data_IF_545949389430
#
_entry.id   IF_545949389430
#
_cell.length_a   1.000
_cell.length_b   1.000
_cell.length_c   1.000
_cell.angle_alpha   90.00
_cell.angle_beta   90.00
_cell.angle_gamma   90.00
#
_symmetry.space_group_name_H-M   'P 1'
#
loop_
_entity.id
_entity.type
_entity.pdbx_description
1 polymer ?
#
# COMPACT_ATOMS: atom_id res chain seq x y z
N UNK A 1 10.13 30.61 3.46
CA UNK A 1 10.75 29.80 3.82
C UNK A 1 10.15 28.49 3.53
N UNK A 2 10.52 27.70 1.75
CA UNK A 2 9.22 26.78 1.37
C UNK A 2 10.21 25.35 1.47
N UNK A 3 9.84 24.50 2.63
CA UNK A 3 10.39 23.56 2.65
C UNK A 3 9.55 22.46 1.57
N UNK A 4 10.05 21.97 0.39
CA UNK A 4 9.53 21.50 -0.56
C UNK A 4 10.49 20.01 -0.35
N UNK A 5 9.56 19.27 0.30
CA UNK A 5 10.17 17.60 0.47
C UNK A 5 10.44 17.27 -0.59
N UNK A 6 11.66 16.79 -0.59
CA UNK A 6 12.30 16.29 -2.09
C UNK A 6 11.62 14.48 -2.05
N UNK A 7 10.79 14.70 -2.68
CA UNK A 7 10.03 12.53 -3.24
C UNK A 7 11.63 11.80 -3.83
N UNK A 8 11.92 11.71 -2.53
CA UNK A 8 12.68 10.23 -2.11
C UNK A 8 11.89 8.95 -2.41
N UNK A 9 11.81 8.52 -3.76
CA UNK A 9 11.41 7.71 -4.55
C UNK A 9 12.62 6.54 -4.23
N UNK A 10 13.60 6.14 -3.09
CA UNK A 10 14.41 5.41 -3.12
C UNK A 10 13.94 4.08 -3.16
N UNK A 11 14.70 3.04 -4.31
CA UNK A 11 14.40 1.73 -4.63
C UNK A 11 14.70 0.73 -2.97
N UNK A 12 13.34 0.92 -2.11
CA UNK A 12 13.51 -0.06 -1.22
C UNK A 12 13.10 -1.35 -1.34
N UNK A 13 13.82 -1.75 -2.10
CA UNK A 13 13.85 -3.51 -2.44
C UNK A 13 14.95 -4.30 -1.47
N UNK A 14 14.92 -3.79 -0.63
CA UNK A 14 15.74 -3.69 0.63
C UNK A 14 14.98 -5.21 1.34
N UNK A 15 15.08 -6.24 1.91
CA UNK A 15 14.50 -7.10 1.79
C UNK A 15 13.27 -6.61 3.04
N UNK A 16 12.09 -6.40 2.99
CA UNK A 16 11.07 -6.28 3.60
C UNK A 16 10.48 -7.21 4.45
N UNK A 17 10.83 -7.40 5.62
CA UNK A 17 10.56 -8.42 6.66
C UNK A 17 8.97 -8.35 7.33
N UNK A 18 7.77 -8.85 6.28
CA UNK A 18 6.66 -8.42 6.56
C UNK A 18 6.34 -9.41 7.75
N UNK A 19 5.36 -8.56 8.45
CA UNK A 19 4.97 -9.36 9.87
C UNK A 19 3.57 -10.12 9.70
N UNK A 20 3.60 -11.77 10.00
CA UNK A 20 2.80 -12.74 9.75
C UNK A 20 1.70 -12.58 11.25
N UNK A 21 0.68 -13.04 10.39
CA UNK A 21 0.06 -13.67 11.65
C UNK A 21 -1.72 -12.50 11.87
N UNK A 22 -1.87 -12.84 13.14
CA UNK A 22 -3.31 -11.73 13.46
C UNK A 22 -3.13 -9.90 13.20
N UNK A 23 -4.25 -9.70 12.55
CA UNK A 23 -4.06 -8.33 12.38
C UNK A 23 -4.31 -7.69 13.70
N UNK A 24 -3.86 -6.71 14.36
CA UNK A 24 -3.96 -5.63 15.29
C UNK A 24 -5.12 -4.68 14.70
N UNK A 25 -5.28 -3.74 16.21
CA UNK A 25 -6.06 -2.64 15.81
C UNK A 25 -5.51 -1.92 15.06
N UNK A 26 -4.69 -1.02 15.62
CA UNK A 26 -3.53 -0.34 15.17
C UNK A 26 -3.18 -0.73 13.40
N UNK A 27 -2.99 -1.62 13.06
CA UNK A 27 -2.07 -2.28 11.73
C UNK A 27 -3.98 -2.15 10.84
N UNK A 28 -5.20 -1.78 11.74
CA UNK A 28 -6.17 -1.97 10.92
C UNK A 28 -6.57 -0.13 10.57
N UNK A 29 -5.83 0.36 11.57
CA UNK A 29 -6.22 2.08 11.57
C UNK A 29 -5.64 2.42 10.92
N UNK A 30 -4.56 2.25 10.56
CA UNK A 30 -3.46 2.52 9.62
C UNK A 30 -3.75 2.08 8.16
N UNK A 31 -4.12 1.00 7.71
CA UNK A 31 -4.87 0.29 6.66
C UNK A 31 -5.80 1.39 6.13
N UNK A 32 -7.15 1.51 7.25
CA UNK A 32 -7.91 2.48 6.83
C UNK A 32 -7.52 4.18 6.65
N UNK A 33 -7.11 4.36 7.04
CA UNK A 33 -6.37 6.10 6.86
C UNK A 33 -5.15 6.58 5.01
N UNK A 34 -4.39 4.69 5.22
CA UNK A 34 -3.87 4.70 3.97
C UNK A 34 -4.78 4.42 2.74
N UNK A 35 -5.96 4.24 3.16
CA UNK A 35 -7.25 3.95 2.09
C UNK A 35 -7.34 5.03 2.04
N UNK A 36 -8.13 5.80 2.89
CA UNK A 36 -8.60 7.16 2.60
C UNK A 36 -8.11 8.63 2.54
N UNK A 37 -6.11 8.40 2.38
CA UNK A 37 -5.65 9.19 1.73
C UNK A 37 -5.50 8.83 0.23
N UNK A 38 -5.28 6.90 -0.44
CA UNK A 38 -5.17 6.85 -1.24
C UNK A 38 -6.47 7.38 -2.40
N UNK A 39 -7.86 7.54 -1.77
CA UNK A 39 -8.56 7.89 -2.30
C UNK A 39 -8.68 9.49 -2.62
N UNK A 40 -8.19 10.28 -1.40
CA UNK A 40 -7.99 11.56 -1.38
C UNK A 40 -7.23 11.90 -2.58
N UNK A 41 -5.81 11.42 -2.65
CA UNK A 41 -4.73 11.81 -3.34
C UNK A 41 -5.35 11.19 -5.12
N UNK A 42 -6.61 10.02 -5.43
CA UNK A 42 -7.19 10.08 -6.35
C UNK A 42 -8.00 11.11 -6.69
N UNK A 43 -8.87 11.99 -5.91
CA UNK A 43 -9.89 13.07 -5.61
C UNK A 43 -8.54 14.37 -6.71
N UNK A 44 -7.40 14.66 -5.78
CA UNK A 44 -6.94 15.44 -6.24
C UNK A 44 -6.50 15.45 -7.43
N UNK A 45 -6.30 14.60 -8.44
CA UNK A 45 -5.54 14.27 -9.86
C UNK A 45 -6.99 13.82 -10.86
N UNK A 46 -8.21 13.97 -10.12
CA UNK A 46 -9.34 13.68 -11.25
C UNK A 46 -9.76 15.49 -12.03
N UNK A 47 -9.23 16.45 -10.97
CA UNK A 47 -9.21 17.93 -10.97
C UNK A 47 -8.24 17.85 -12.51
N UNK A 48 -7.07 17.26 -12.63
CA UNK A 48 -6.23 17.54 -13.16
C UNK A 48 -5.95 16.65 -14.53
N UNK A 49 -6.51 16.88 -15.74
CA UNK A 49 -6.55 15.99 -16.64
C UNK A 49 -5.89 15.17 -17.51
N UNK A 50 -4.71 13.92 -16.21
CA UNK A 50 -4.07 13.22 -17.47
C UNK A 50 -3.72 12.13 -16.01
N UNK A 51 -4.12 11.39 -15.48
CA UNK A 51 -3.88 10.27 -14.89
C UNK A 51 -4.52 8.91 -14.87
N UNK A 52 -5.86 8.45 -15.67
CA UNK A 52 -6.54 7.70 -15.53
C UNK A 52 -6.16 6.10 -15.70
N UNK A 53 -5.29 5.72 -15.29
CA UNK A 53 -4.55 4.62 -15.91
C UNK A 53 -3.52 4.07 -15.49
N UNK A 54 -3.03 4.45 -13.76
CA UNK A 54 -1.98 3.60 -13.31
C UNK A 54 -2.45 2.37 -12.98
N UNK A 55 -1.97 1.33 -13.15
CA UNK A 55 -2.54 -0.35 -12.71
C UNK A 55 -2.91 -0.40 -11.44
N UNK A 56 -3.64 -1.48 -11.07
CA UNK A 56 -3.93 -1.90 -9.35
C UNK A 56 -2.66 -2.20 -8.49
N UNK A 57 -1.42 -2.67 -8.93
CA UNK A 57 -0.39 -3.06 -8.00
C UNK A 57 0.35 -1.48 -7.63
N UNK A 58 0.19 -0.93 -8.73
CA UNK A 58 0.53 0.63 -8.84
C UNK A 58 -0.11 1.54 -7.07
N UNK A 59 -1.54 0.55 -7.11
CA UNK A 59 -2.24 1.49 -6.11
C UNK A 59 -1.93 0.86 -4.44
N UNK A 60 -1.88 -0.77 -4.76
CA UNK A 60 -1.36 -1.06 -3.49
C UNK A 60 -0.05 -0.93 -3.05
N UNK A 61 0.80 -0.68 -3.84
CA UNK A 61 2.06 -0.73 -3.67
C UNK A 61 2.29 0.54 -2.61
N UNK A 62 1.56 1.67 -3.44
CA UNK A 62 1.92 3.21 -2.29
C UNK A 62 0.59 3.01 -0.77
N UNK A 63 -0.21 1.79 -0.65
CA UNK A 63 -0.88 1.91 0.50
C UNK A 63 -0.02 0.60 1.30
N UNK A 64 0.81 -0.10 0.97
CA UNK A 64 2.08 -0.69 1.44
C UNK A 64 3.25 0.24 1.88
N UNK A 65 3.37 0.90 1.01
CA UNK A 65 4.77 2.24 1.52
C UNK A 65 3.83 3.20 2.44
N UNK A 66 2.75 3.30 2.60
CA UNK A 66 2.31 4.39 3.42
C UNK A 66 2.24 3.43 5.06
N UNK A 67 1.76 2.20 4.49
CA UNK A 67 1.63 1.19 5.98
C UNK A 67 2.95 1.22 6.69
N UNK A 68 4.02 0.51 5.68
CA UNK A 68 5.22 0.24 6.68
C UNK A 68 5.53 1.39 7.58
N UNK A 69 5.74 3.00 6.89
CA UNK A 69 5.98 4.59 7.24
C UNK A 69 5.49 4.44 9.05
N UNK A 70 4.27 3.73 8.36
CA UNK A 70 3.36 4.19 10.21
C UNK A 70 3.54 2.62 10.45
N UNK A 71 4.81 1.66 10.74
CA UNK A 71 5.20 0.67 11.74
C UNK A 71 3.95 0.10 11.40
N UNK A 72 3.15 -0.52 10.46
CA UNK A 72 2.13 -1.61 9.80
C UNK A 72 3.33 -2.15 8.64
N UNK A 73 3.47 -3.44 9.23
CA UNK A 73 4.65 -3.77 8.37
C UNK A 73 4.12 -5.24 7.77
N UNK A 74 2.74 -4.89 6.64
CA UNK A 74 2.35 -5.94 5.98
C UNK A 74 2.20 -5.34 4.71
N UNK A 75 2.62 -6.49 3.72
CA UNK A 75 3.02 -6.60 2.49
C UNK A 75 1.81 -6.05 1.60
N UNK A 76 2.04 -5.67 0.30
CA UNK A 76 1.08 -5.52 -0.76
C UNK A 76 -0.29 -6.14 -0.66
N UNK A 77 -0.10 -7.45 -0.64
CA UNK A 77 -0.90 -8.98 -0.56
C UNK A 77 -1.78 -8.70 0.35
N UNK A 78 -1.33 -8.85 1.55
CA UNK A 78 -1.84 -8.94 3.18
C UNK A 78 -2.77 -7.27 3.29
N UNK A 79 -2.68 -6.22 2.85
CA UNK A 79 -2.89 -4.85 3.04
C UNK A 79 -4.36 -5.05 1.52
N UNK A 80 -4.25 -6.09 1.02
CA UNK A 80 -5.38 -6.02 -0.41
C UNK A 80 -6.45 -6.77 0.75
N UNK A 81 -6.07 -8.39 1.06
CA UNK A 81 -6.48 -9.39 1.86
C UNK A 81 -7.48 -8.69 2.87
N UNK A 82 -6.85 -7.91 3.51
CA UNK A 82 -7.37 -6.99 4.99
C UNK A 82 -8.15 -6.36 4.66
N UNK A 83 -8.25 -5.75 3.55
CA UNK A 83 -9.29 -4.29 2.95
C UNK A 83 -10.09 -5.15 2.47
N UNK A 84 -10.54 -6.07 1.52
CA UNK A 84 -11.71 -6.95 1.20
C UNK A 84 -12.41 -7.67 1.90
N UNK A 85 -11.55 -8.19 2.89
CA UNK A 85 -12.37 -8.94 4.08
C UNK A 85 -13.00 -7.88 5.12
N UNK A 86 -12.35 -6.88 5.37
CA UNK A 86 -12.82 -5.48 6.12
C UNK A 86 -14.24 -4.75 5.39
N UNK A 87 -13.99 -4.99 4.20
CA UNK A 87 -15.43 -4.30 3.37
C UNK A 87 -16.29 -5.30 3.18
N UNK A 88 -15.90 -6.72 3.21
CA UNK A 88 -17.34 -7.41 3.53
C UNK A 88 -17.91 -7.35 4.27
N UNK A 89 -16.96 -7.62 5.74
CA UNK A 89 -17.62 -7.28 6.77
C UNK A 89 -18.54 -6.09 7.07
N UNK A 90 -17.96 -5.15 6.84
CA UNK A 90 -18.64 -3.61 7.10
C UNK A 90 -20.02 -3.86 6.48
N UNK A 91 -19.96 -4.33 5.52
CA UNK A 91 -21.58 -4.77 4.26
C UNK A 91 -22.42 -5.67 4.97
N UNK A 92 -21.88 -6.41 5.54
CA UNK A 92 -22.55 -7.52 6.59
C UNK A 92 -23.28 -6.52 7.43
N UNK A 93 -21.86 -5.91 8.53
CA UNK A 93 -22.77 -5.10 9.65
C UNK A 93 -23.85 -4.13 9.07
N UNK A 94 -23.47 -3.18 8.50
CA UNK A 94 -24.15 -1.71 7.96
C UNK A 94 -25.36 -2.44 7.73
N UNK A 95 -25.63 -3.34 6.81
CA UNK A 95 -26.94 -4.39 5.84
C UNK A 95 -27.73 -4.86 7.46
N UNK A 96 -27.25 -5.50 8.47
CA UNK A 96 -28.17 -6.00 9.65
C UNK A 96 -28.85 -4.73 10.51
N UNK A 97 -27.67 -3.66 10.61
CA UNK A 97 -28.15 -2.07 11.59
C UNK A 97 -29.24 -1.86 10.81
N UNK A 98 -29.39 -1.87 9.16
CA UNK A 98 -30.24 -1.29 8.62
C UNK A 98 -31.58 -2.33 9.01
N UNK A 99 -32.02 -3.39 8.74
CA UNK A 99 -33.00 -4.28 8.86
C UNK A 99 -33.40 -4.24 10.34
N UNK A 100 -32.39 -4.08 11.03
CA UNK A 100 -32.61 -3.91 12.75
C UNK A 100 -34.05 -2.97 13.01
N UNK A 101 -33.26 -1.96 12.22
CA UNK A 101 -34.01 -0.11 12.42
C UNK A 101 -35.78 -0.60 11.11
N UNK A 102 -35.59 -1.16 10.05
CA UNK A 102 -36.43 -1.21 9.51
C UNK A 102 -37.46 -2.65 9.96
N UNK A 103 -37.60 -3.09 10.90
CA UNK A 103 -38.45 -3.89 11.98
C UNK A 103 -38.40 -3.46 13.59
N UNK A 104 -38.31 -1.74 13.62
CA UNK A 104 -38.56 -1.27 14.72
C UNK A 104 -37.88 -1.53 15.90
N UNK A 105 -36.80 -2.42 16.26
CA UNK A 105 -36.58 -2.33 17.20
C UNK A 105 -36.91 -4.29 18.15
N UNK A 106 -37.34 -4.94 17.79
CA UNK A 106 -37.84 -5.91 18.24
C UNK A 106 -36.21 -7.38 18.13
N UNK A 107 -35.81 -6.62 17.25
CA UNK A 107 -34.01 -7.60 16.62
C UNK A 107 -33.23 -6.64 17.60
N UNK A 108 -31.79 -7.52 18.22
CA UNK A 108 -30.77 -6.21 18.90
C UNK A 108 -30.03 -6.00 18.04
N UNK A 109 -29.81 -4.67 18.14
CA UNK A 109 -28.56 -3.98 17.10
C UNK A 109 -26.73 -5.08 17.20
N UNK A 110 -26.06 -4.84 16.19
CA UNK A 110 -25.14 -5.74 16.12
C UNK A 110 -24.02 -5.47 17.46
N UNK A 111 -24.07 -4.45 17.98
CA UNK A 111 -23.14 -3.73 19.37
C UNK A 111 -23.41 -4.67 20.52
N UNK A 112 -25.11 -4.82 20.52
CA UNK A 112 -25.66 -6.07 21.32
C UNK A 112 -25.81 -7.30 21.44
N UNK A 113 -25.68 -7.61 20.43
CA UNK A 113 -25.54 -9.19 20.30
C UNK A 113 -24.24 -9.90 20.92
N UNK A 114 -24.25 -10.58 21.31
CA UNK A 114 -23.33 -11.76 21.65
C UNK A 114 -22.35 -11.91 20.52
N UNK A 115 -21.14 -13.02 20.89
CA UNK A 115 -20.37 -13.93 19.68
C UNK A 115 -21.56 -14.96 18.99
N UNK A 116 -22.11 -15.87 20.04
CA UNK A 116 -22.68 -16.63 19.51
C UNK A 116 -24.23 -15.91 18.80
N UNK A 117 -24.55 -15.31 19.16
CA UNK A 117 -26.48 -14.17 18.26
C UNK A 117 -25.23 -13.43 16.63
N UNK A 118 -24.09 -13.00 17.06
CA UNK A 118 -23.57 -12.97 16.00
C UNK A 118 -23.04 -14.06 14.63
N UNK A 119 -22.93 -15.29 15.11
CA UNK A 119 -22.48 -16.33 14.30
C UNK A 119 -23.74 -16.89 13.78
N UNK A 120 -25.29 -16.78 14.63
CA UNK A 120 -26.03 -17.38 14.07
C UNK A 120 -27.18 -16.68 12.87
N UNK A 121 -26.65 -15.10 12.99
CA UNK A 121 -27.26 -14.62 11.97
C UNK A 121 -25.94 -14.20 10.96
N UNK A 122 -24.68 -14.60 10.17
CA UNK A 122 -24.34 -15.08 9.76
C UNK A 122 -23.16 -13.58 9.73
N UNK A 123 -23.22 -12.93 10.80
CA UNK A 123 -22.38 -11.96 11.00
C UNK A 123 -20.72 -11.74 11.54
N UNK A 124 -19.85 -10.63 11.35
CA UNK A 124 -18.71 -10.79 11.40
C UNK A 124 -18.54 -11.23 13.10
N UNK A 125 -17.54 -11.84 13.49
CA UNK A 125 -17.60 -12.12 15.18
C UNK A 125 -16.22 -10.09 15.60
N UNK A 126 -15.66 -9.76 14.68
CA UNK A 126 -14.38 -9.22 15.01
C UNK A 126 -14.40 -7.48 14.49
N UNK A 127 -15.63 -7.67 14.21
CA UNK A 127 -15.97 -5.81 13.65
C UNK A 127 -16.25 -4.99 15.12
N UNK A 128 -15.05 -3.96 15.32
CA UNK A 128 -14.91 -3.54 16.32
C UNK A 128 -15.46 -1.92 16.04
N UNK A 129 -16.51 -1.42 16.86
CA UNK A 129 -17.02 0.21 16.70
C UNK A 129 -15.96 1.40 15.90
N UNK A 130 -14.72 0.93 16.17
CA UNK A 130 -13.90 2.34 16.32
C UNK A 130 -13.20 2.15 14.75
N UNK A 131 -13.24 0.29 14.38
CA UNK A 131 -13.40 0.18 13.00
C UNK A 131 -14.36 0.70 11.63
N UNK A 132 -15.87 0.24 12.63
CA UNK A 132 -16.78 0.36 11.83
C UNK A 132 -16.64 2.10 11.07
N UNK A 133 -16.69 2.58 12.34
CA UNK A 133 -17.05 4.25 12.33
C UNK A 133 -15.66 4.86 11.20
N UNK A 134 -14.53 4.13 11.01
CA UNK A 134 -13.76 4.67 10.43
C UNK A 134 -13.91 4.07 9.04
N UNK A 135 -14.82 3.42 8.90
CA UNK A 135 -14.79 2.44 7.13
C UNK A 135 -15.94 3.21 7.03
N UNK A 136 -17.22 3.80 7.82
CA UNK A 136 -18.48 4.57 7.55
C UNK A 136 -17.96 5.77 6.95
N UNK A 137 -16.87 6.71 7.40
CA UNK A 137 -16.53 8.29 6.44
C UNK A 137 -15.52 7.62 5.39
N UNK A 138 -14.77 6.56 5.36
CA UNK A 138 -14.24 6.13 3.67
C UNK A 138 -15.22 5.47 2.93
N UNK A 139 -16.18 4.86 3.32
CA UNK A 139 -17.57 4.92 2.48
C UNK A 139 -18.49 5.88 2.15
N UNK A 140 -18.40 6.80 2.85
CA UNK A 140 -19.63 7.96 2.69
C UNK A 140 -18.97 9.11 1.68
N UNK A 141 -17.81 9.22 2.14
CA UNK A 141 -17.22 9.85 1.14
C UNK A 141 -17.07 9.69 -0.11
N UNK A 142 -17.09 8.37 -0.79
CA UNK A 142 -17.55 7.88 -1.88
C UNK A 142 -18.45 7.59 -2.50
N UNK A 143 -19.46 7.36 -1.14
CA UNK A 143 -20.74 7.19 -1.81
C UNK A 143 -21.41 8.76 -2.55
N UNK A 144 -21.33 9.87 -2.13
CA UNK A 144 -21.37 11.52 -1.69
C UNK A 144 -20.56 11.65 -3.69
N UNK A 145 -19.33 10.70 -3.85
CA UNK A 145 -18.36 11.17 -4.81
C UNK A 145 -19.65 10.47 -5.94
N UNK A 146 -20.17 9.18 -5.63
CA UNK A 146 -21.01 8.64 -6.70
C UNK A 146 -22.61 9.12 -7.20
N UNK A 147 -22.81 9.69 -5.95
CA UNK A 147 -23.94 10.58 -6.38
C UNK A 147 -24.03 11.86 -7.28
N UNK A 148 -22.62 12.09 -6.53
CA UNK A 148 -22.55 13.87 -7.36
C UNK A 148 -22.22 13.77 -8.90
N UNK A 149 -21.48 12.32 -9.11
CA UNK A 149 -21.13 11.98 -10.62
C UNK A 149 -21.86 11.50 -11.02
N UNK A 150 -22.99 10.69 -10.70
CA UNK A 150 -24.73 10.65 -11.54
C UNK A 150 -25.46 11.90 -11.41
N UNK A 151 -25.81 12.66 -10.96
CA UNK A 151 -26.73 13.57 -11.00
C UNK A 151 -26.21 14.75 -11.54
N UNK A 152 -26.42 14.19 -12.77
CA UNK A 152 -26.67 15.06 -14.40
C UNK A 152 -27.82 15.53 -14.67
N UNK A 153 -28.68 15.62 -13.89
CA UNK A 153 -30.00 15.49 -14.16
C UNK A 153 -31.26 16.58 -13.01
N UNK A 154 -31.52 17.82 -13.04
CA UNK A 154 -31.86 18.75 -11.96
C UNK A 154 -32.67 18.39 -10.61
N UNK A 155 -32.41 18.73 -9.73
CA UNK A 155 -33.20 18.88 -8.39
C UNK A 155 -33.23 20.12 -8.07
N UNK A 156 -34.20 20.90 -8.05
CA UNK A 156 -33.93 22.76 -7.55
C UNK A 156 -34.11 22.21 -5.70
N UNK A 157 -32.65 22.63 -5.64
CA UNK A 157 -32.49 23.00 -4.00
C UNK A 157 -33.35 24.03 -3.53
N UNK A 158 -34.72 23.43 -3.36
CA UNK A 158 -35.59 24.73 -1.92
C UNK A 158 -34.46 25.35 -1.36
N UNK A 159 -34.66 26.77 -0.69
CA UNK A 159 -33.80 26.95 0.24
C UNK A 159 -34.58 27.07 1.68
N UNK A 160 -34.21 26.62 2.61
CA UNK A 160 -35.08 26.54 3.76
C UNK A 160 -33.53 26.80 5.24
N UNK A 161 -34.06 28.06 5.12
CA UNK A 161 -33.22 28.68 6.77
C UNK A 161 -34.14 30.01 6.99
N UNK A 162 -34.34 30.53 8.04
CA UNK A 162 -33.54 29.69 8.98
C UNK A 162 -34.51 30.51 10.72
N UNK A 163 -34.36 29.88 11.79
CA UNK A 163 -34.66 30.92 12.83
C UNK A 163 -33.94 30.47 14.26
N UNK A 164 -33.60 31.18 14.91
CA UNK A 164 -33.03 31.30 16.22
C UNK A 164 -34.00 31.77 16.86
N UNK A 165 -34.26 31.47 18.29
CA UNK A 165 -34.92 31.40 19.50
C UNK A 165 -34.17 31.81 20.29
N UNK A 166 -34.37 32.98 21.29
CA UNK A 166 -33.97 33.43 22.66
C UNK A 166 -34.61 34.51 23.53
N UNK A 167 -35.05 34.61 24.76
CA UNK A 167 -34.76 33.74 25.17
C UNK A 167 -35.83 34.18 26.68
N UNK A 168 -36.05 33.04 28.09
CA UNK A 168 -36.78 33.59 28.80
C UNK A 168 -36.47 33.38 29.51
N UNK A 169 -36.60 33.37 31.24
CA UNK A 169 -36.04 33.30 32.45
C UNK A 169 -37.63 32.81 32.95
N UNK A 170 -37.79 32.44 34.70
CA UNK A 170 -38.09 32.45 35.74
C UNK A 170 -37.41 31.96 36.94
N UNK A 171 -37.54 32.79 38.16
CA UNK A 171 -36.72 32.72 39.13
C UNK A 171 -36.71 31.66 40.01
N UNK A 172 -35.82 31.18 40.59
CA UNK A 172 -35.26 31.10 42.21
C UNK A 172 -36.12 30.62 43.39
N UNK A 173 -35.99 29.55 44.39
CA UNK A 173 -36.21 30.10 45.46
C UNK A 173 -35.05 28.86 46.26
N UNK A 174 -33.80 29.39 46.88
CA UNK A 174 -33.53 29.38 48.27
C UNK A 174 -34.01 28.43 49.33
N UNK A 175 -33.15 27.63 50.30
CA UNK A 175 -31.63 27.76 50.46
C UNK A 175 -31.47 26.64 51.46
N UNK A 176 -29.77 26.26 51.87
CA UNK A 176 -29.20 25.68 52.58
C UNK A 176 -29.40 24.08 52.17
N UNK A 177 -27.99 22.91 52.34
CA UNK A 177 -26.94 23.58 53.17
C UNK A 177 -26.10 22.78 53.15
N UNK A 178 -25.53 21.67 53.20
CA UNK A 178 -24.09 21.15 53.74
C UNK A 178 -22.84 20.21 52.93
N UNK A 179 -21.92 20.86 53.79
CA UNK A 179 -20.70 20.39 52.61
C UNK A 179 -20.35 18.76 53.11
N UNK A 180 -18.74 18.49 52.24
CA UNK A 180 -18.03 17.57 52.55
C UNK A 180 -17.51 16.40 51.84
N UNK A 181 -16.62 16.20 51.21
CA UNK A 181 -15.94 14.95 51.07
C UNK A 181 -16.21 14.49 49.55
N UNK A 182 -14.75 13.73 49.09
CA UNK A 182 -14.88 12.61 48.13
C UNK A 182 -14.70 11.32 48.98
N UNK A 183 -15.39 10.11 48.06
CA UNK A 183 -15.50 8.68 48.06
C UNK A 183 -13.69 8.22 47.95
N UNK A 184 -13.03 7.46 48.62
CA UNK A 184 -11.87 7.02 48.65
C UNK A 184 -11.33 6.49 47.16
N UNK A 185 -10.11 6.05 47.14
CA UNK A 185 -9.13 4.90 45.95
C UNK A 185 -9.54 3.78 46.99
N UNK A 186 -9.77 3.03 45.98
CA UNK A 186 -10.23 1.15 46.48
C UNK A 186 -7.99 0.74 46.06
N UNK A 187 -7.72 0.22 46.77
CA UNK A 187 -6.66 -0.42 46.69
C UNK A 187 -6.88 -1.83 46.10
N UNK A 188 -6.37 -2.00 45.14
CA UNK A 188 -6.49 -3.93 44.95
C UNK A 188 -4.82 -4.44 45.28
N UNK A 189 -5.10 -5.45 45.67
CA UNK A 189 -3.90 -6.00 46.01
C UNK A 189 -2.94 -6.64 45.54
N UNK A 190 -1.42 -6.30 45.19
CA UNK A 190 -0.93 -7.06 44.30
C UNK A 190 -0.79 -8.45 44.48
N UNK A 191 -1.02 -8.71 43.17
CA UNK A 191 -1.38 -10.22 42.75
C UNK A 191 0.18 -10.49 42.11
N UNK A 192 0.97 -11.55 42.96
CA UNK A 192 2.56 -11.58 42.37
C UNK A 192 2.27 -12.60 41.35
N UNK A 193 2.59 -12.15 39.84
CA UNK A 193 2.82 -13.30 38.53
C UNK A 193 4.15 -14.72 39.19
N UNK A 194 3.30 -16.05 38.85
CA UNK A 194 4.48 -16.88 38.82
C UNK A 194 5.07 -16.82 37.47
N UNK A 195 6.15 -17.40 38.09
CA UNK A 195 7.65 -17.36 36.92
C UNK A 195 7.32 -18.39 36.11
N UNK A 196 6.94 -18.40 35.09
CA UNK A 196 6.57 -19.48 33.85
C UNK A 196 8.19 -19.40 33.61
N UNK A 197 8.74 -20.54 33.76
CA UNK A 197 9.62 -21.23 33.00
C UNK A 197 10.14 -21.32 31.60
N UNK A 198 11.45 -20.61 30.81
CA UNK A 198 11.32 -20.79 29.35
C UNK A 198 11.32 -22.44 29.25
N UNK A 199 10.48 -23.11 28.42
CA UNK A 199 11.37 -24.32 27.57
C UNK A 199 12.36 -24.09 26.96
N UNK A 200 13.58 -25.39 27.35
CA UNK A 200 14.83 -25.15 26.88
C UNK A 200 14.81 -25.35 25.11
N UNK A 201 15.31 -24.83 24.43
CA UNK A 201 16.00 -25.50 22.81
C UNK A 201 16.40 -26.89 22.93
N UNK A 202 15.78 -27.69 22.02
CA UNK A 202 16.42 -28.56 21.60
C UNK A 202 17.76 -28.77 21.44
N UNK A 203 18.78 -29.56 21.06
CA UNK A 203 20.19 -29.85 20.62
C UNK A 203 20.11 -29.69 19.20
N UNK A 204 21.54 -29.38 19.03
CA UNK A 204 21.83 -28.88 17.61
C UNK A 204 22.23 -30.39 17.05
N UNK A 205 21.58 -30.12 15.31
CA UNK A 205 21.70 -31.40 14.85
C UNK A 205 22.74 -30.42 13.70
N UNK A 206 24.14 -31.48 13.54
CA UNK A 206 25.64 -31.19 12.75
C UNK A 206 24.82 -30.37 11.43
N UNK A 207 25.70 -29.69 10.52
CA UNK A 207 25.57 -29.89 9.24
C UNK A 207 25.28 -30.95 8.04
N UNK A 208 24.45 -31.05 7.47
CA UNK A 208 24.66 -31.78 6.05
C UNK A 208 25.49 -31.27 5.09
N UNK A 209 25.84 -31.90 4.62
CA UNK A 209 27.16 -31.82 3.64
C UNK A 209 26.50 -31.80 2.16
N UNK A 210 26.99 -30.98 1.11
CA UNK A 210 26.63 -30.38 -0.18
C UNK A 210 26.57 -31.70 -1.26
N UNK A 211 25.74 -31.75 -2.05
CA UNK A 211 25.53 -33.05 -3.52
C UNK A 211 27.02 -33.13 -4.15
N UNK A 212 27.32 -33.86 -4.32
CA UNK A 212 28.49 -34.18 -5.30
C UNK A 212 28.26 -34.35 -7.14
N UNK A 213 29.27 -33.23 -7.35
CA UNK A 213 28.75 -33.32 -8.94
C UNK A 213 29.46 -34.33 -9.61
N UNK A 214 28.76 -34.98 -11.01
CA UNK A 214 29.27 -35.21 -11.80
C UNK A 214 29.38 -34.45 -12.74
N UNK A 215 30.70 -33.72 -13.73
CA UNK A 215 30.45 -33.01 -14.66
C UNK A 215 30.63 -33.73 -16.44
N UNK A 216 29.85 -33.00 -17.47
CA UNK A 216 29.98 -33.17 -18.35
C UNK A 216 29.12 -32.68 -19.14
N UNK A 217 30.01 -31.56 -20.18
CA UNK A 217 29.50 -30.60 -20.74
C UNK A 217 29.37 -31.41 -22.38
N UNK A 218 28.40 -30.36 -23.49
CA UNK A 218 28.72 -29.78 -23.66
C UNK A 218 27.35 -28.93 -24.13
N UNK A 219 27.65 -27.28 -24.15
CA UNK A 219 26.54 -26.63 -24.97
C UNK A 219 26.25 -26.88 -26.18
N UNK A 220 24.54 -26.45 -26.71
CA UNK A 220 24.79 -25.13 -27.85
C UNK A 220 23.90 -23.84 -27.02
N UNK A 221 23.47 -23.10 -27.55
CA UNK A 221 23.13 -21.97 -27.49
C UNK A 221 21.31 -21.70 -28.26
N UNK A 222 21.10 -19.90 -28.25
CA UNK A 222 19.65 -19.45 -28.77
C UNK A 222 18.04 -20.41 -28.55
N UNK A 223 17.97 -19.25 -27.32
CA UNK A 223 16.33 -18.52 -27.63
C UNK A 223 15.07 -19.24 -27.99
N UNK A 224 14.30 -18.55 -26.83
CA UNK A 224 12.99 -18.60 -27.59
C UNK A 224 11.84 -19.83 -26.99
N UNK A 225 10.60 -19.50 -26.94
CA UNK A 225 9.65 -18.73 -26.80
C UNK A 225 8.58 -18.50 -25.63
N UNK A 226 8.16 -17.16 -25.60
CA UNK A 226 7.08 -17.10 -24.22
C UNK A 226 6.08 -18.08 -24.18
N UNK A 227 5.83 -18.02 -23.26
CA UNK A 227 4.47 -18.62 -22.79
C UNK A 227 4.01 -18.42 -21.99
N UNK A 228 2.64 -17.36 -22.30
CA UNK A 228 1.34 -16.89 -21.48
C UNK A 228 0.10 -17.74 -22.11
N UNK A 229 -0.94 -17.49 -21.16
CA UNK A 229 -1.94 -18.02 -21.43
C UNK A 229 -3.09 -17.28 -21.07
N UNK A 230 -4.08 -18.13 -22.12
CA UNK A 230 -5.50 -17.49 -21.79
C UNK A 230 -6.06 -16.49 -20.75
N UNK A 231 -7.06 -15.30 -21.24
CA UNK A 231 -8.55 -15.52 -21.39
C UNK A 231 -9.00 -14.11 -21.67
N UNK A 232 -10.87 -14.70 -22.12
CA UNK A 232 -11.55 -13.46 -22.57
C UNK A 232 -12.12 -12.76 -21.57
N UNK A 233 -13.43 -12.58 -21.11
CA UNK A 233 -14.60 -12.44 -22.48
C UNK A 233 -14.99 -10.87 -22.34
N UNK A 234 -16.14 -10.77 -23.42
CA UNK A 234 -17.20 -10.21 -23.15
C UNK A 234 -18.48 -10.22 -24.36
N UNK A 235 -19.59 -10.95 -24.52
CA UNK A 235 -20.81 -10.39 -23.80
C UNK A 235 -21.57 -9.35 -24.43
N UNK A 236 -22.74 -9.36 -25.05
CA UNK A 236 -23.77 -9.70 -24.89
C UNK A 236 -24.95 -9.50 -25.83
N UNK A 237 -25.67 -10.09 -26.44
CA UNK A 237 -26.87 -10.28 -26.85
C UNK A 237 -27.76 -9.34 -28.08
N UNK A 238 -28.52 -8.96 -28.36
CA UNK A 238 -30.07 -10.23 -29.06
C UNK A 238 -31.68 -9.81 -29.40
N UNK A 239 -32.10 -9.90 -30.68
CA UNK A 239 -33.11 -10.05 -31.32
C UNK A 239 -32.34 -8.39 -32.04
N UNK A 240 -33.45 -8.47 -33.68
CA UNK A 240 -33.80 -9.36 -34.19
C UNK A 240 -35.78 -9.36 -34.72
N UNK A 241 -35.44 -9.62 -35.76
CA UNK A 241 -37.01 -10.42 -36.58
C UNK A 241 -37.34 -8.98 -37.95
N UNK A 242 -37.63 -9.20 -39.09
CA UNK A 242 -38.25 -8.16 -40.23
C UNK A 242 -36.99 -8.02 -41.05
N UNK A 243 -37.07 -7.95 -42.40
CA UNK A 243 -37.84 -8.82 -43.24
C UNK A 243 -38.13 -7.72 -44.25
N UNK A 244 -37.79 -8.03 -45.94
CA UNK A 244 -37.96 -7.38 -46.88
C UNK A 244 -36.89 -7.81 -47.96
N UNK A 245 -37.87 -7.87 -49.55
CA UNK A 245 -36.71 -8.27 -50.43
C UNK A 245 -36.23 -7.31 -51.27
N UNK A 246 -35.03 -7.48 -51.87
CA UNK A 246 -34.18 -6.73 -52.54
C UNK A 246 -32.80 -6.96 -53.54
N UNK A 247 -33.68 -7.22 -54.70
CA UNK A 247 -33.43 -7.31 -56.20
C UNK A 247 -31.25 -6.78 -56.26
N UNK A 248 -30.73 -7.77 -56.88
CA UNK A 248 -28.94 -7.42 -56.95
C UNK A 248 -28.57 -6.21 -57.89
N UNK A 249 -27.57 -5.66 -57.33
CA UNK A 249 -26.33 -4.82 -58.49
C UNK A 249 -25.03 -5.20 -58.33
N UNK A 250 -24.31 -4.88 -59.55
CA UNK A 250 -22.99 -5.64 -59.35
C UNK A 250 -22.04 -4.24 -58.66
N UNK A 251 -20.89 -4.62 -58.21
CA UNK A 251 -20.02 -3.93 -57.07
C UNK A 251 -18.61 -4.82 -56.13
N UNK A 252 -18.41 -5.48 -57.16
CA UNK A 252 -17.15 -6.49 -56.33
C UNK A 252 -15.64 -6.05 -56.72
N UNK A 253 -15.75 -5.03 -57.05
CA UNK A 253 -14.37 -4.82 -57.53
C UNK A 253 -13.71 -3.92 -56.37
N UNK A 254 -14.48 -2.29 -56.31
CA UNK A 254 -13.85 -1.11 -55.50
C UNK A 254 -13.49 -1.53 -54.44
N UNK A 255 -14.14 -2.25 -53.73
CA UNK A 255 -14.22 -2.56 -52.31
C UNK A 255 -13.49 -3.29 -51.84
N UNK A 256 -12.57 -4.39 -52.57
CA UNK A 256 -11.21 -5.01 -52.43
C UNK A 256 -10.06 -4.18 -51.89
N UNK A 257 -9.80 -2.92 -53.14
CA UNK A 257 -8.55 -2.29 -52.83
C UNK A 257 -9.15 -1.51 -51.94
N UNK A 258 -10.08 -1.04 -51.39
CA UNK A 258 -9.90 -0.22 -50.23
C UNK A 258 -9.94 -0.82 -49.29
N UNK A 259 -10.44 -1.99 -48.75
CA UNK A 259 -10.00 -2.68 -47.66
C UNK A 259 -8.68 -3.21 -47.47
N UNK A 260 -8.36 -3.51 -48.90
CA UNK A 260 -6.52 -3.50 -48.78
C UNK A 260 -5.40 -2.26 -48.56
N UNK A 261 -6.14 -1.08 -48.87
CA UNK A 261 -5.64 -0.17 -48.23
C UNK A 261 -5.66 -0.01 -46.93
N UNK A 262 -7.01 0.12 -46.59
CA UNK A 262 -7.33 0.38 -45.03
C UNK A 262 -6.74 -0.68 -44.13
N UNK A 263 -6.01 -1.91 -44.38
CA UNK A 263 -5.48 -3.04 -43.73
C UNK A 263 -4.10 -2.79 -43.42
N UNK A 264 -3.81 -2.05 -45.08
CA UNK A 264 -1.82 -1.53 -44.94
C UNK A 264 -2.17 -0.33 -44.30
N UNK A 265 -2.80 0.93 -44.22
CA UNK A 265 -2.65 1.58 -43.58
C UNK A 265 -2.88 1.56 -41.94
N UNK A 266 -3.66 0.38 -41.11
CA UNK A 266 -3.89 -0.20 -40.12
C UNK A 266 -2.48 -0.79 -39.77
N UNK A 267 -2.18 -1.87 -40.45
CA UNK A 267 -0.90 -2.42 -40.27
C UNK A 267 0.63 -1.52 -40.20
N UNK A 268 0.67 -0.54 -41.01
CA UNK A 268 1.53 0.58 -40.92
C UNK A 268 1.50 1.49 -39.41
N UNK A 269 0.44 1.64 -38.85
CA UNK A 269 0.06 2.51 -37.97
C UNK A 269 0.06 1.07 -36.78
N UNK A 270 0.13 0.35 -36.78
CA UNK A 270 0.42 -0.75 -35.48
C UNK A 270 1.93 -1.23 -35.34
N UNK A 271 2.85 -1.83 -36.64
CA UNK A 271 4.29 -1.34 -37.05
C UNK A 271 4.82 -0.08 -36.40
N UNK A 272 4.52 1.45 -36.57
CA UNK A 272 5.35 2.42 -35.71
C UNK A 272 4.87 2.46 -34.32
N UNK A 273 3.73 1.62 -33.98
CA UNK A 273 3.40 2.03 -32.51
C UNK A 273 4.14 1.01 -31.90
N UNK A 274 4.96 -0.01 -32.43
CA UNK A 274 5.64 -1.70 -31.67
C UNK A 274 7.11 -0.67 -31.88
N UNK A 275 7.66 -0.43 -32.86
CA UNK A 275 8.74 0.28 -32.96
C UNK A 275 9.03 1.87 -32.19
N UNK A 276 8.15 2.93 -32.41
CA UNK A 276 7.88 3.84 -30.82
C UNK A 276 7.83 2.86 -29.29
N UNK A 277 7.31 1.99 -29.20
CA UNK A 277 7.15 1.16 -27.67
C UNK A 277 9.10 0.57 -27.60
N UNK A 278 9.25 -0.09 -28.73
CA UNK A 278 10.27 -0.52 -28.32
C UNK A 278 11.27 0.40 -27.96
N UNK A 279 11.63 1.68 -28.84
CA UNK A 279 12.50 2.51 -28.80
C UNK A 279 12.49 3.35 -27.52
N UNK A 280 11.24 3.16 -26.60
CA UNK A 280 10.95 3.77 -25.28
C UNK A 280 11.04 3.35 -24.50
N UNK A 281 11.40 1.79 -24.56
CA UNK A 281 11.81 0.73 -23.20
C UNK A 281 13.16 0.31 -23.49
N UNK A 282 13.93 0.60 -24.85
CA UNK A 282 15.12 0.67 -24.88
C UNK A 282 15.97 1.99 -24.24
N UNK A 283 15.22 3.29 -24.49
CA UNK A 283 15.84 4.35 -23.49
C UNK A 283 15.87 4.14 -21.77
N UNK A 284 14.75 3.14 -21.39
CA UNK A 284 14.36 3.61 -20.01
C UNK A 284 15.79 1.95 -19.95
N UNK A 285 15.71 1.44 -20.33
CA UNK A 285 16.97 0.09 -20.27
C UNK A 285 18.01 1.01 -20.12
N UNK A 286 18.62 1.62 -21.25
CA UNK A 286 19.93 2.35 -21.25
C UNK A 286 19.76 3.21 -20.25
N UNK A 287 19.04 4.03 -19.99
CA UNK A 287 18.57 4.82 -18.15
C UNK A 287 19.18 4.13 -17.12
N UNK A 288 18.41 3.11 -16.70
CA UNK A 288 18.61 2.01 -15.82
C UNK A 288 20.03 1.37 -15.99
N UNK A 289 20.62 0.79 -16.92
CA UNK A 289 21.55 0.82 -17.05
C UNK A 289 22.69 1.87 -16.21
N UNK A 290 22.53 3.03 -17.12
CA UNK A 290 23.83 4.01 -16.91
C UNK A 290 23.50 4.78 -15.28
N UNK A 291 22.31 4.28 -14.75
CA UNK A 291 22.43 4.64 -12.91
C UNK A 291 22.75 3.59 -12.23
N UNK A 292 22.93 2.35 -12.76
CA UNK A 292 23.40 1.48 -12.30
C UNK A 292 25.14 1.44 -12.77
N UNK A 293 25.75 1.75 -13.03
CA UNK A 293 27.23 1.77 -13.54
C UNK A 293 27.61 3.26 -12.84
N UNK A 294 27.01 4.02 -12.95
CA UNK A 294 27.07 5.22 -11.88
C UNK A 294 27.05 4.98 -10.34
N UNK A 295 26.04 4.54 -9.62
CA UNK A 295 26.60 3.91 -8.53
C UNK A 295 27.21 3.32 -8.10
N UNK A 296 27.57 2.15 -9.24
CA UNK A 296 29.15 1.11 -9.50
C UNK A 296 30.03 1.92 -9.14
N UNK A 297 30.56 3.03 -9.27
CA UNK A 297 31.68 4.20 -9.67
C UNK A 297 31.74 5.06 -8.44
N UNK A 298 30.77 5.48 -7.96
CA UNK A 298 30.28 5.96 -6.83
C UNK A 298 30.79 5.11 -5.48
N UNK A 299 30.19 3.99 -5.80
CA UNK A 299 30.78 3.02 -4.42
C UNK A 299 32.23 2.22 -4.82
N UNK A 300 32.83 2.35 -5.69
CA UNK A 300 34.34 2.38 -5.69
C UNK A 300 35.27 3.07 -5.65
N UNK A 301 34.93 4.42 -5.94
CA UNK A 301 35.37 5.58 -5.25
C UNK A 301 35.61 6.18 -3.89
N UNK A 302 34.60 5.59 -3.30
CA UNK A 302 34.21 5.80 -1.91
C UNK A 302 35.09 4.86 -1.20
N UNK A 303 35.23 3.59 -1.79
CA UNK A 303 35.80 2.09 -1.30
C UNK A 303 37.63 2.90 -1.33
N UNK A 304 37.92 3.06 -2.68
CA UNK A 304 39.13 3.88 -2.64
C UNK A 304 39.77 5.05 -1.76
N UNK A 305 38.88 6.19 -1.44
CA UNK A 305 39.04 6.41 -0.77
C UNK A 305 39.17 6.43 0.69
N UNK A 306 38.54 5.31 0.92
CA UNK A 306 38.72 4.59 2.24
C UNK A 306 40.13 3.74 2.45
N UNK A 307 40.29 3.46 1.41
CA UNK A 307 41.70 3.04 1.13
C UNK A 307 42.47 3.81 1.76
N UNK A 308 43.05 4.58 0.79
CA UNK A 308 43.75 5.93 0.80
C UNK A 308 43.93 6.43 2.43
N UNK A 309 42.44 7.05 3.00
CA UNK A 309 42.65 7.26 4.19
C UNK A 309 43.06 6.31 5.71
N UNK A 310 42.95 4.76 5.34
CA UNK A 310 43.99 4.04 6.11
C UNK A 310 44.95 3.84 5.64
N UNK A 311 45.80 4.09 4.73
CA UNK A 311 47.14 4.77 3.89
C UNK A 311 47.94 5.43 4.52
N UNK A 312 46.97 6.44 4.73
CA UNK A 312 47.70 8.05 5.50
C UNK A 312 47.74 7.60 6.94
N UNK A 313 46.36 6.92 7.39
CA UNK A 313 46.95 6.66 8.98
C UNK A 313 47.86 6.03 9.05
N UNK A 314 48.28 4.72 8.47
CA UNK A 314 49.30 3.73 8.75
C UNK A 314 50.77 4.83 8.46
N UNK A 315 51.00 5.64 7.78
CA UNK A 315 52.03 6.41 7.08
C UNK A 315 52.33 7.20 8.17
N UNK A 316 51.35 8.08 9.23
CA UNK A 316 51.11 9.13 10.61
C UNK A 316 52.00 8.25 11.61
N UNK A 317 51.16 6.77 11.86
CA UNK A 317 51.56 6.02 12.79
C UNK A 317 53.25 5.69 12.88
N UNK A 318 53.80 5.24 11.24
CA UNK A 318 54.73 4.79 10.76
C UNK A 318 55.85 5.93 11.33
N UNK A 319 55.77 7.29 10.98
CA UNK A 319 56.60 8.29 11.37
C UNK A 319 56.27 9.04 12.77
N UNK A 320 55.09 9.12 13.71
CA UNK A 320 55.46 8.48 15.03
C UNK A 320 56.25 7.54 15.63
N UNK A 321 56.17 6.08 15.22
CA UNK A 321 56.80 4.94 15.61
C UNK A 321 58.35 5.64 15.64
N UNK A 322 58.71 5.96 14.24
CA UNK A 322 60.14 6.22 14.13
C UNK A 322 60.92 7.58 15.18
N UNK A 323 59.82 8.22 15.29
CA UNK A 323 59.84 9.74 15.75
C UNK A 323 60.18 9.69 17.10
N UNK A 324 59.51 8.49 18.02
CA UNK A 324 59.20 7.78 19.51
C UNK A 324 60.54 7.03 19.47
N UNK A 325 61.16 6.01 17.91
CA UNK A 325 62.33 5.38 18.75
C UNK A 325 63.78 5.95 18.19
N UNK A 326 63.94 7.72 17.71
CA UNK A 326 64.92 8.32 17.88
C UNK A 326 65.02 9.13 18.92
N UNK A 327 63.54 9.05 19.60
CA UNK A 327 63.49 9.65 20.90
C UNK A 327 64.06 8.67 22.06
N UNK A 328 64.00 7.79 21.87
CA UNK A 328 64.66 6.69 22.30
C UNK A 328 66.33 6.75 22.55
N UNK A 329 66.86 6.81 21.47
CA UNK A 329 67.74 6.14 21.05
C UNK A 329 69.07 7.14 21.54
N UNK A 330 68.37 8.99 21.19
CA UNK A 330 69.23 10.19 22.21
C UNK A 330 69.39 10.15 23.68
N UNK A 331 68.20 9.35 23.98
CA UNK A 331 68.09 9.40 25.58
C UNK A 331 69.07 8.53 26.64
N UNK A 332 69.15 7.48 25.48
CA UNK A 332 70.28 6.27 26.05
C UNK A 332 71.85 6.51 25.52
N UNK A 333 71.80 7.45 24.67
CA UNK A 333 73.37 8.05 24.38
C UNK A 333 73.30 9.53 25.44
N UNK A 334 72.45 10.01 25.78
CA UNK A 334 72.75 11.29 27.04
C UNK A 334 73.32 10.74 28.22
N UNK A 335 72.63 8.92 28.87
CA UNK A 335 72.71 8.61 29.82
C UNK A 335 73.95 8.06 30.20
N UNK A 336 74.63 7.14 28.99
CA UNK A 336 76.12 6.84 29.36
C UNK A 336 77.72 7.76 29.24
N UNK A 337 77.29 8.57 30.08
CA UNK A 337 78.33 9.48 30.59
C UNK A 337 78.28 9.41 31.79
#
# INVERSE_FOLDING_TARGET
MDLTMANQGGNNNMLRDYRKGNWNLQETMVLIEAKKMDDQRRMKRVGESSERGKPAELRWKWVEDYCWKNGCLRSQNQCNDKWDNLMRDFKKVREYERRVAERGGEEKSYWRIDKNERKDNNLPSNMLPQIYEALVEVVERKGQREAAASGGAGSSRANVVPATSIVEKSAASHVLGHLSMPPPVQQYPIIQAPAMLLPLPPPAQAPAEPPTIPSSQPLPASDSETSEYSDSPAKRRKRGSGGGDGEGTSGGVGTLEEVGSAISKSASIIAEAIRSCEEREERRHREVVSLQQRRLEIEESKAEMNRQGINGLVDAINKLANSILALAAHKDQSTSK
#
